data_IF_021868221319
#
_entry.id   IF_021868221319
#
_cell.length_a   1.000
_cell.length_b   1.000
_cell.length_c   1.000
_cell.angle_alpha   90.00
_cell.angle_beta   90.00
_cell.angle_gamma   90.00
#
_symmetry.space_group_name_H-M   'P 1'
#
loop_
_entity.id
_entity.type
_entity.pdbx_description
1 polymer ?
#
# COMPACT_ATOMS: atom_id res chain seq x y z
N UNK A 1 -14.47 10.39 12.17
CA UNK A 1 -13.56 10.36 11.49
C UNK A 1 -12.23 9.31 11.50
N UNK A 2 -12.09 8.94 10.47
CA UNK A 2 -11.28 7.37 10.35
C UNK A 2 -9.92 7.19 10.89
N UNK A 3 -9.77 6.27 11.55
CA UNK A 3 -8.69 5.86 12.10
C UNK A 3 -7.79 4.38 12.41
N UNK A 4 -6.52 4.55 12.22
CA UNK A 4 -5.35 3.15 11.82
C UNK A 4 -5.32 2.68 13.56
N UNK A 5 -5.33 1.73 13.35
CA UNK A 5 -4.30 1.01 14.92
C UNK A 5 -3.12 1.38 14.73
N UNK A 6 -2.25 1.22 15.91
CA UNK A 6 -0.83 0.98 15.78
C UNK A 6 -0.42 -0.26 15.38
N UNK A 7 -0.89 -1.15 15.38
CA UNK A 7 -0.04 -2.05 14.95
C UNK A 7 0.43 -2.17 13.12
N UNK A 8 -0.30 -1.40 12.49
CA UNK A 8 -0.39 -1.31 11.13
C UNK A 8 0.99 0.79 10.89
N UNK A 9 1.29 1.34 12.21
CA UNK A 9 1.98 1.88 12.13
C UNK A 9 3.49 1.43 12.21
N UNK A 10 3.40 0.98 13.54
CA UNK A 10 4.62 0.04 13.65
C UNK A 10 5.08 -1.25 12.06
N UNK A 11 4.26 -1.47 11.37
CA UNK A 11 5.07 -2.73 10.75
C UNK A 11 5.12 -1.92 9.78
N UNK A 12 4.79 -0.71 8.97
CA UNK A 12 4.82 0.34 8.14
C UNK A 12 6.98 0.68 8.39
N UNK A 13 7.19 0.79 9.60
CA UNK A 13 7.86 1.33 9.99
C UNK A 13 9.57 0.59 9.54
N UNK A 14 8.90 -0.72 9.61
CA UNK A 14 10.17 -1.94 9.49
C UNK A 14 10.95 -1.98 7.67
N UNK A 15 10.44 -1.43 6.65
CA UNK A 15 10.65 -1.16 5.85
C UNK A 15 11.77 -0.50 5.82
N UNK A 16 11.34 1.01 6.12
CA UNK A 16 12.04 2.21 6.67
C UNK A 16 13.32 1.61 7.64
N UNK A 17 13.35 0.98 8.53
CA UNK A 17 14.08 0.40 9.57
C UNK A 17 15.07 -0.15 9.32
N UNK A 18 14.48 -1.51 8.22
CA UNK A 18 15.90 -2.39 7.08
C UNK A 18 16.62 -1.89 6.66
N UNK A 19 16.12 -0.48 5.88
CA UNK A 19 17.35 -0.12 5.28
C UNK A 19 18.08 1.52 5.62
N UNK A 20 17.81 1.06 7.32
CA UNK A 20 18.50 2.44 7.79
C UNK A 20 18.07 3.36 8.99
N UNK A 21 16.89 3.96 8.41
CA UNK A 21 16.31 5.18 8.67
C UNK A 21 15.83 5.21 10.11
N UNK A 22 15.90 6.73 10.69
CA UNK A 22 15.47 6.80 12.08
C UNK A 22 13.82 6.99 12.19
N UNK A 23 13.81 5.41 11.95
CA UNK A 23 12.12 5.54 12.70
C UNK A 23 11.47 6.58 13.30
N UNK A 24 12.36 6.99 14.59
CA UNK A 24 11.60 8.18 15.45
C UNK A 24 11.83 9.40 14.64
N UNK A 25 12.39 9.71 14.39
CA UNK A 25 12.18 10.92 13.35
C UNK A 25 11.50 10.58 12.19
N UNK A 26 10.97 10.17 11.43
CA UNK A 26 9.38 9.86 11.19
C UNK A 26 8.38 10.06 11.55
N UNK A 27 8.33 9.58 12.96
CA UNK A 27 7.24 9.53 13.55
C UNK A 27 7.19 11.08 14.16
N UNK A 28 8.51 11.90 14.55
CA UNK A 28 8.06 12.98 15.09
C UNK A 28 7.38 14.08 13.64
N UNK A 29 7.99 13.58 12.46
CA UNK A 29 7.64 14.32 11.24
C UNK A 29 6.28 13.86 11.36
N UNK A 30 5.73 12.94 11.57
CA UNK A 30 4.09 12.60 10.96
C UNK A 30 3.48 13.47 12.48
N UNK A 31 4.01 13.74 13.49
CA UNK A 31 3.53 14.32 14.33
C UNK A 31 2.68 12.72 15.62
N UNK A 32 3.29 11.83 15.34
CA UNK A 32 2.69 10.40 15.80
C UNK A 32 4.12 9.99 17.05
N UNK A 33 3.12 10.48 18.51
CA UNK A 33 3.92 10.02 19.72
C UNK A 33 4.55 8.96 20.21
N UNK A 34 5.60 8.55 20.51
CA UNK A 34 5.61 7.45 21.43
C UNK A 34 4.71 6.81 22.39
N UNK A 35 3.98 8.05 22.95
CA UNK A 35 3.15 7.34 23.78
C UNK A 35 1.75 6.74 22.98
N UNK A 36 1.32 6.91 21.70
CA UNK A 36 0.26 6.22 20.93
C UNK A 36 1.03 5.12 20.97
N UNK A 37 2.63 5.26 20.24
CA UNK A 37 3.00 4.13 19.83
C UNK A 37 3.47 2.72 20.96
N UNK A 38 3.35 3.10 22.01
CA UNK A 38 3.54 2.13 23.00
C UNK A 38 2.18 1.55 23.94
N UNK A 39 1.10 2.41 23.29
CA UNK A 39 -0.51 1.73 23.56
C UNK A 39 -0.88 0.52 22.50
N UNK A 40 -1.25 -0.30 23.05
CA UNK A 40 -1.74 -1.80 21.47
C UNK A 40 -2.90 -1.19 21.16
N UNK A 41 -3.81 -0.28 21.78
CA UNK A 41 -4.61 -0.59 20.98
C UNK A 41 -5.29 1.51 20.93
N UNK A 42 -3.86 2.11 20.66
CA UNK A 42 -4.01 3.26 20.14
C UNK A 42 -4.42 3.17 19.09
N UNK A 43 -5.15 4.09 18.84
CA UNK A 43 -6.03 4.26 16.89
C UNK A 43 -5.59 6.04 16.89
N UNK A 44 -4.98 5.76 15.73
CA UNK A 44 -4.17 7.16 15.00
C UNK A 44 -4.69 7.90 14.08
N UNK A 45 -4.80 8.85 13.83
CA UNK A 45 -5.74 9.80 12.83
C UNK A 45 -5.29 9.32 11.23
N UNK A 46 -6.29 9.00 10.46
CA UNK A 46 -5.44 8.83 8.89
C UNK A 46 -4.71 9.42 8.63
N UNK A 47 -4.90 11.10 8.67
CA UNK A 47 -4.14 11.90 7.84
C UNK A 47 -2.66 11.92 8.61
N UNK A 48 -2.70 11.63 9.67
CA UNK A 48 -0.95 11.24 10.36
C UNK A 48 -0.38 10.13 10.00
N UNK A 49 -0.63 8.69 9.51
CA UNK A 49 -0.66 8.32 9.04
C UNK A 49 -0.47 8.25 7.39
N UNK A 50 -0.76 8.59 6.89
CA UNK A 50 -0.78 8.94 5.37
C UNK A 50 0.49 10.01 5.36
N UNK A 51 0.63 10.69 6.54
CA UNK A 51 1.86 11.68 6.58
C UNK A 51 2.85 10.98 6.73
N UNK A 52 3.01 9.28 7.65
CA UNK A 52 4.10 8.81 7.97
C UNK A 52 4.21 8.25 6.57
N UNK A 53 3.33 7.54 5.86
CA UNK A 53 3.72 7.08 4.96
C UNK A 53 4.36 7.41 3.43
N UNK A 54 3.58 8.75 3.42
CA UNK A 54 4.48 9.64 2.52
C UNK A 54 5.95 9.89 2.30
N UNK A 55 5.99 10.37 4.10
CA UNK A 55 7.78 10.53 4.60
C UNK A 55 8.53 9.43 4.49
N UNK A 56 8.27 8.21 5.07
CA UNK A 56 8.99 7.05 4.34
C UNK A 56 9.24 7.00 2.94
N UNK A 57 8.10 6.98 2.05
CA UNK A 57 8.50 7.16 0.82
C UNK A 57 9.50 8.01 0.07
N UNK A 58 9.18 9.23 0.55
CA UNK A 58 10.27 10.71 0.43
C UNK A 58 11.86 9.98 0.67
N UNK A 59 11.70 9.98 2.03
CA UNK A 59 13.21 10.11 2.81
C UNK A 59 13.99 8.74 2.12
N UNK A 60 13.28 7.35 1.67
CA UNK A 60 13.81 6.43 0.55
C UNK A 60 13.76 7.22 -0.77
N UNK A 61 13.19 8.01 -0.82
CA UNK A 61 12.52 8.01 -2.40
C UNK A 61 11.91 6.60 -3.34
N UNK A 62 11.77 5.73 -2.42
CA UNK A 62 11.19 4.56 -2.48
C UNK A 62 9.26 4.51 -2.51
N UNK A 63 8.93 4.04 -3.27
CA UNK A 63 6.87 4.07 -3.49
C UNK A 63 6.61 3.11 -2.50
N UNK A 64 7.47 1.83 -2.65
CA UNK A 64 7.19 0.79 -1.70
C UNK A 64 7.92 0.84 -0.82
N UNK A 65 8.40 1.81 0.01
CA UNK A 65 8.56 1.79 1.67
C UNK A 65 9.80 1.23 1.55
N UNK A 66 10.28 0.27 1.18
CA UNK A 66 11.68 -0.22 1.39
C UNK A 66 11.19 -2.38 1.99
N UNK A 67 10.51 -2.03 1.26
CA UNK A 67 9.72 -3.45 1.49
C UNK A 67 9.72 -4.12 -0.07
N UNK A 68 10.47 -4.22 -0.55
CA UNK A 68 10.96 -4.62 -2.19
C UNK A 68 12.22 -4.56 -2.19
N UNK A 69 12.80 -5.16 -3.08
CA UNK A 69 14.38 -5.50 -3.24
C UNK A 69 14.66 -3.78 -3.64
N UNK A 70 14.28 -3.67 -5.06
CA UNK A 70 14.14 -2.72 -5.93
C UNK A 70 13.10 -1.64 -5.25
N UNK A 71 13.97 -0.43 -4.94
CA UNK A 71 13.12 0.87 -4.76
C UNK A 71 11.80 1.16 -6.11
N UNK A 72 11.11 1.27 -5.75
CA UNK A 72 10.53 2.53 -7.08
C UNK A 72 10.41 3.99 -6.59
N UNK A 73 10.62 4.86 -7.77
CA UNK A 73 10.93 6.26 -7.76
C UNK A 73 9.60 6.88 -7.29
N UNK A 74 9.83 7.69 -5.93
CA UNK A 74 8.36 8.54 -5.89
C UNK A 74 7.97 9.41 -6.71
N UNK A 75 7.12 9.10 -7.66
CA UNK A 75 5.40 10.11 -8.07
C UNK A 75 5.48 9.08 -9.41
N UNK A 76 5.96 7.61 -9.02
CA UNK A 76 5.43 7.21 -10.23
C UNK A 76 4.02 6.94 -10.29
N UNK A 77 4.04 6.28 -9.33
CA UNK A 77 1.95 6.39 -9.36
C UNK A 77 1.45 7.33 -9.81
N UNK A 78 2.00 8.76 -9.79
CA UNK A 78 1.13 9.81 -9.95
C UNK A 78 1.46 9.61 -11.39
N UNK A 79 2.10 9.26 -12.25
CA UNK A 79 2.31 9.30 -13.67
C UNK A 79 1.37 7.98 -13.97
N UNK A 80 1.26 7.09 -13.32
CA UNK A 80 0.47 6.18 -13.88
C UNK A 80 -1.17 6.48 -13.66
N UNK A 81 -1.76 7.82 -12.50
CA UNK A 81 -2.79 7.72 -12.37
C UNK A 81 -2.83 8.80 -13.37
N UNK A 82 -1.80 9.79 -13.98
CA UNK A 82 -2.07 10.66 -14.71
C UNK A 82 -2.60 9.76 -15.99
N UNK A 83 -1.23 9.08 -15.94
CA UNK A 83 -2.06 8.55 -18.05
C UNK A 83 -3.59 7.33 -17.90
N UNK A 84 -3.44 6.92 -16.69
CA UNK A 84 -4.86 5.99 -17.03
C UNK A 84 -5.85 7.40 -16.49
N UNK A 85 -6.09 8.20 -16.22
CA UNK A 85 -6.73 9.16 -16.29
C UNK A 85 -8.17 9.66 -17.50
N UNK A 86 -7.31 9.36 -18.73
CA UNK A 86 -8.11 9.40 -19.87
C UNK A 86 -8.76 8.10 -20.35
N UNK A 87 -8.91 6.69 -19.22
CA UNK A 87 -9.62 5.84 -19.91
C UNK A 87 -11.48 6.06 -19.54
N UNK A 88 -11.75 5.06 -20.54
CA UNK A 88 -13.64 5.09 -20.48
C UNK A 88 -14.02 4.71 -19.64
N UNK A 89 -13.39 3.47 -18.86
CA UNK A 89 -14.16 2.99 -17.81
C UNK A 89 -13.06 2.45 -16.35
N UNK A 90 -13.64 1.87 -15.60
CA UNK A 90 -12.87 0.89 -14.78
C UNK A 90 -12.08 -0.14 -15.17
N UNK A 91 -12.30 -0.79 -15.79
CA UNK A 91 -12.08 -2.31 -16.68
C UNK A 91 -10.76 -1.65 -17.06
N UNK A 92 -10.79 -0.74 -18.18
CA UNK A 92 -9.76 0.13 -19.14
C UNK A 92 -8.68 1.03 -18.25
N UNK A 93 -9.27 1.35 -17.01
CA UNK A 93 -7.89 2.04 -15.86
C UNK A 93 -7.33 0.76 -15.27
N UNK A 94 -7.86 -0.40 -14.68
CA UNK A 94 -7.11 -1.19 -14.22
C UNK A 94 -6.51 -1.97 -15.35
N UNK A 95 -6.85 -2.19 -16.47
CA UNK A 95 -6.12 -2.93 -17.34
C UNK A 95 -4.35 -2.47 -17.80
N UNK A 96 -4.76 -0.95 -17.88
CA UNK A 96 -4.02 0.15 -18.30
C UNK A 96 -2.78 0.46 -17.14
N UNK A 97 -3.10 0.56 -16.01
CA UNK A 97 -2.56 0.77 -14.57
C UNK A 97 -1.52 -0.93 -14.20
N UNK A 98 -2.46 -1.94 -14.37
CA UNK A 98 -1.56 -3.15 -14.29
C UNK A 98 -0.86 -3.17 -15.20
N UNK A 99 -0.50 -3.26 -16.43
CA UNK A 99 0.47 -2.99 -17.79
C UNK A 99 1.28 -1.70 -17.20
N UNK A 100 1.36 -0.74 -16.60
CA UNK A 100 2.18 0.28 -16.29
C UNK A 100 3.22 -0.84 -15.13
N UNK A 101 2.54 -1.64 -14.17
CA UNK A 101 3.80 -2.09 -12.90
C UNK A 101 4.44 -2.62 -13.37
N UNK A 102 3.52 -3.82 -14.18
CA UNK A 102 4.28 -4.86 -14.86
C UNK A 102 5.24 -4.95 -16.22
N UNK A 103 5.52 -3.49 -16.30
CA UNK A 103 6.38 -3.01 -17.63
C UNK A 103 7.32 -2.15 -17.04
N UNK A 104 7.13 -1.54 -15.86
CA UNK A 104 8.28 -0.66 -15.28
C UNK A 104 9.07 -1.30 -14.06
N UNK A 105 8.71 -2.40 -13.63
CA UNK A 105 9.39 -3.39 -12.19
C UNK A 105 9.01 -4.52 -12.32
N UNK A 106 9.90 -5.77 -11.93
CA UNK A 106 9.70 -6.88 -11.78
C UNK A 106 9.38 -7.25 -9.89
N UNK A 107 9.58 -5.62 -9.18
CA UNK A 107 9.35 -6.27 -8.01
C UNK A 107 7.25 -6.75 -7.71
N UNK A 108 6.53 -6.47 -8.32
CA UNK A 108 5.35 -6.54 -8.47
C UNK A 108 4.49 -7.11 -9.74
N UNK A 109 3.83 -8.29 -9.39
CA UNK A 109 3.54 -8.72 -10.81
C UNK A 109 1.89 -8.88 -10.59
N UNK A 110 1.16 -8.23 -10.93
CA UNK A 110 -0.38 -7.74 -11.16
C UNK A 110 -1.18 -8.78 -12.02
N UNK A 111 -2.33 -8.99 -11.79
CA UNK A 111 -3.17 -9.54 -12.88
C UNK A 111 -4.64 -9.52 -12.49
N UNK A 112 -5.68 -9.64 -13.46
CA UNK A 112 -6.74 -9.47 -13.40
C UNK A 112 -7.57 -10.64 -14.43
N UNK A 113 -7.96 -11.38 -13.02
CA UNK A 113 -9.04 -12.74 -13.61
C UNK A 113 -10.29 -12.30 -13.56
N UNK A 114 -10.99 -12.99 -14.39
CA UNK A 114 -12.59 -13.05 -14.65
C UNK A 114 -13.37 -14.42 -14.02
N UNK A 115 -13.94 -14.76 -13.48
CA UNK A 115 -14.55 -16.10 -13.01
C UNK A 115 -16.21 -15.55 -13.00
N UNK A 116 -17.29 -16.38 -13.81
CA UNK A 116 -18.36 -15.57 -13.75
C UNK A 116 -18.44 -14.38 -13.89
N UNK A 117 -19.22 -14.24 -12.43
CA UNK A 117 -19.76 -12.49 -12.22
C UNK A 117 -18.62 -12.11 -11.40
N UNK A 118 -17.64 -12.59 -10.87
CA UNK A 118 -16.03 -12.02 -10.40
C UNK A 118 -15.22 -11.52 -11.06
N UNK A 119 -14.53 -10.50 -10.79
CA UNK A 119 -13.34 -10.11 -11.15
C UNK A 119 -12.53 -10.05 -10.32
N UNK A 120 -11.56 -10.94 -10.07
CA UNK A 120 -10.13 -10.95 -9.06
C UNK A 120 -9.24 -9.57 -10.01
N UNK A 121 -8.94 -9.04 -8.55
CA UNK A 121 -7.64 -8.31 -8.82
C UNK A 121 -6.34 -8.93 -8.24
N UNK A 122 -5.18 -9.37 -8.26
CA UNK A 122 -4.51 -10.15 -7.83
C UNK A 122 -2.81 -9.48 -8.11
N UNK A 123 -2.57 -9.48 -6.80
CA UNK A 123 -0.74 -9.34 -6.50
C UNK A 123 -0.06 -10.05 -6.15
N UNK A 124 1.25 -10.05 -6.53
CA UNK A 124 2.18 -11.05 -6.06
C UNK A 124 3.95 -10.33 -6.35
N UNK A 125 4.76 -10.09 -4.94
CA UNK A 125 5.63 -9.83 -4.69
C UNK A 125 6.19 -11.20 -5.33
N UNK A 126 7.72 -10.31 -5.71
CA UNK A 126 8.76 -11.07 -6.53
C UNK A 126 9.71 -11.64 -5.35
N UNK A 127 9.66 -10.81 -3.70
CA UNK A 127 10.43 -11.69 -2.65
C UNK A 127 9.17 -11.10 -1.19
N UNK A 128 8.44 -12.06 -1.39
CA UNK A 128 7.14 -11.60 -0.34
C UNK A 128 8.09 -11.95 1.14
N UNK A 129 9.22 -12.45 1.33
CA UNK A 129 9.93 -12.29 3.06
C UNK A 129 10.18 -10.78 3.22
N UNK A 130 9.95 -10.01 2.13
CA UNK A 130 10.80 -8.77 2.26
C UNK A 130 9.43 -8.25 2.79
N UNK A 131 8.10 -8.01 3.21
CA UNK A 131 6.93 -8.03 3.97
C UNK A 131 6.95 -8.79 4.51
N UNK A 132 7.78 -8.71 5.72
CA UNK A 132 7.88 -9.63 6.58
C UNK A 132 7.02 -9.44 7.81
N UNK A 133 5.63 -8.75 7.66
CA UNK A 133 4.43 -8.53 8.45
C UNK A 133 3.13 -8.60 7.78
N UNK A 134 3.39 -8.48 6.55
CA UNK A 134 2.42 -8.60 5.22
C UNK A 134 1.83 -6.62 4.78
N UNK A 135 2.55 -6.13 6.15
CA UNK A 135 1.81 -4.82 5.58
C UNK A 135 1.43 -4.30 4.27
N UNK A 136 2.74 -4.27 3.77
CA UNK A 136 2.87 -3.56 2.26
C UNK A 136 1.57 -4.44 1.60
N UNK A 137 1.46 -5.27 1.38
CA UNK A 137 0.95 -5.96 0.69
C UNK A 137 -1.25 -5.73 0.54
N UNK A 138 -1.35 -5.49 2.17
CA UNK A 138 -2.31 -4.89 3.04
C UNK A 138 -2.89 -3.41 2.20
N UNK A 139 -1.93 -2.70 2.30
CA UNK A 139 -1.62 -1.31 2.18
C UNK A 139 -1.88 -1.29 0.19
N UNK A 140 -0.93 -2.08 -0.64
CA UNK A 140 -1.13 -2.07 -1.78
C UNK A 140 -2.62 -1.90 -2.50
N UNK A 141 -3.01 -2.82 -1.85
CA UNK A 141 -4.62 -3.41 -2.33
C UNK A 141 -5.58 -2.42 -1.50
N UNK A 142 -5.22 -1.91 -0.64
CA UNK A 142 -6.04 -0.35 0.03
C UNK A 142 -5.93 0.62 -1.04
N UNK A 143 -4.62 0.77 -1.07
CA UNK A 143 -4.33 1.78 -2.33
C UNK A 143 -4.95 1.69 -4.07
N UNK A 144 -4.93 0.75 -4.66
CA UNK A 144 -5.87 0.38 -5.71
C UNK A 144 -7.70 0.29 -5.39
N UNK A 145 -7.77 -0.13 -4.71
CA UNK A 145 -9.25 -0.23 -3.96
C UNK A 145 -9.84 1.25 -3.95
N UNK A 146 -8.96 2.01 -3.19
CA UNK A 146 -9.50 3.52 -3.33
C UNK A 146 -8.98 4.15 -4.85
N UNK A 147 -8.30 3.95 -5.23
CA UNK A 147 -7.91 4.65 -6.39
C UNK A 147 -9.28 4.17 -7.32
N UNK A 148 -9.45 3.16 -7.86
CA UNK A 148 -11.19 2.63 -8.32
C UNK A 148 -11.97 3.27 -8.38
N UNK A 149 -12.16 2.93 -6.81
CA UNK A 149 -13.43 3.51 -5.79
C UNK A 149 -13.28 5.53 -6.30
N UNK A 150 -12.40 5.88 -6.23
CA UNK A 150 -12.06 7.57 -6.47
C UNK A 150 -12.88 7.31 -8.06
N UNK A 151 -11.67 7.10 -8.69
CA UNK A 151 -12.53 7.45 -10.02
C UNK A 151 -13.82 7.05 -10.73
N UNK A 152 -14.14 5.94 -10.34
CA UNK A 152 -15.83 6.06 -10.64
C UNK A 152 -16.98 6.66 -9.86
N UNK A 153 -16.56 7.60 -9.18
CA UNK A 153 -17.04 8.42 -8.07
C UNK A 153 -18.09 7.94 -7.25
N UNK A 154 -17.90 5.91 -6.99
CA UNK A 154 -18.46 5.18 -5.68
C UNK A 154 -17.67 4.31 -4.92
N UNK A 155 -18.04 3.75 -3.93
CA UNK A 155 -17.60 3.07 -3.35
C UNK A 155 -17.46 1.59 -4.01
N UNK A 156 -16.23 0.69 -4.00
CA UNK A 156 -16.31 -0.67 -4.65
C UNK A 156 -17.02 -1.41 -3.55
N UNK A 157 -17.73 -2.46 -3.52
CA UNK A 157 -18.13 -3.89 -2.70
C UNK A 157 -17.30 -4.60 -2.82
N UNK A 158 -16.00 -5.07 -1.97
CA UNK A 158 -15.75 -5.90 -2.10
C UNK A 158 -16.24 -7.15 -1.29
N UNK A 159 -16.49 -8.27 -2.46
CA UNK A 159 -16.74 -9.57 -1.88
C UNK A 159 -16.11 -10.40 -1.02
N UNK A 160 -14.74 -10.25 -1.29
CA UNK A 160 -14.04 -11.16 -0.56
C UNK A 160 -12.22 -10.82 -0.95
N UNK A 161 -11.36 -11.10 0.30
CA UNK A 161 -10.26 -11.12 -0.06
C UNK A 161 -9.42 -12.74 0.28
N UNK A 162 -8.15 -12.95 -0.56
CA UNK A 162 -7.61 -14.34 -0.52
C UNK A 162 -6.04 -13.86 0.07
N UNK A 163 -5.69 -14.24 1.29
CA UNK A 163 -4.63 -14.17 1.54
C UNK A 163 -4.07 -15.67 1.54
N UNK A 164 -2.38 -15.53 1.09
CA UNK A 164 -1.25 -16.85 0.91
C UNK A 164 -0.38 -16.74 2.08
N UNK A 165 -0.83 -15.73 3.18
CA UNK A 165 -0.60 -16.01 4.20
C UNK A 165 -1.09 -15.98 5.46
N UNK A 166 -0.77 -16.29 6.95
CA UNK A 166 -1.18 -16.86 8.05
C UNK A 166 -1.35 -15.33 8.61
N UNK A 167 -2.54 -14.54 8.62
CA UNK A 167 -2.97 -13.33 9.64
C UNK A 167 -2.03 -13.69 11.38
N UNK A 168 -1.60 -12.75 11.29
CA UNK A 168 -0.27 -12.15 12.59
C UNK A 168 -1.50 -12.16 13.78
N UNK A 169 -2.37 -11.57 13.60
CA UNK A 169 -3.52 -11.27 14.67
C UNK A 169 -3.97 -13.09 14.92
N UNK A 170 -3.68 -14.13 15.61
CA UNK A 170 -4.22 -14.97 16.23
C UNK A 170 -4.14 -14.73 17.79
N UNK A 171 -3.91 -13.86 18.79
CA UNK A 171 -4.09 -13.73 19.70
C UNK A 171 -5.12 -13.57 20.85
#
# INVERSE_FOLDING_TARGET
MATVGSHYIKTALGGAKAKGLDTRALLRKARISDKQMNDPNARVHVDLVAKLYSSIAEELNDEFMGFTEKSLKVGTFALMADWVSYSSNLEELLQKGIRFYNQITDEVQISLEYEGDHVYFTTVFRRPELDFEHFYIEYWHVIWHRFASWYIGKPIKLLGSYINYTPLDKA
#
